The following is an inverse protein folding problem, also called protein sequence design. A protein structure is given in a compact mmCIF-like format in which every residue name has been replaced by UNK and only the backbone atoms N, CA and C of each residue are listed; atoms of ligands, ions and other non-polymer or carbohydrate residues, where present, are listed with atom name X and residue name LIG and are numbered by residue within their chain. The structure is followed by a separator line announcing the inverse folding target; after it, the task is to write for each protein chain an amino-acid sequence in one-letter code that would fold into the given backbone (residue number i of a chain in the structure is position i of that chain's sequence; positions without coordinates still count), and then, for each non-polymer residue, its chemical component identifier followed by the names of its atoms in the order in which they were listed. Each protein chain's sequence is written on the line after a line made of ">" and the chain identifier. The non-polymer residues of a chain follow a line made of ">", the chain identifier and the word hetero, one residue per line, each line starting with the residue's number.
data_IF_266471005094
#
_entry.id   IF_266471005094
#
_cell.length_a   1.000
_cell.length_b   1.000
_cell.length_c   1.000
_cell.angle_alpha   90.00
_cell.angle_beta   90.00
_cell.angle_gamma   90.00
#
_symmetry.space_group_name_H-M   'P 1'
#
loop_
_entity.id
_entity.type
_entity.pdbx_description
1 polymer ?
#
# COMPACT_ATOMS: atom_id res chain seq x y z
N UNK A 1 32.30 25.07 -1.68
CA UNK A 1 32.80 23.45 -0.89
C UNK A 1 32.51 22.14 -1.96
N UNK A 2 33.25 21.63 -2.06
CA UNK A 2 33.78 20.51 -3.22
C UNK A 2 32.51 19.63 -3.30
N UNK A 3 31.44 19.64 -4.22
CA UNK A 3 30.67 18.93 -5.12
C UNK A 3 31.57 17.65 -5.65
N UNK A 4 32.86 17.61 -5.65
CA UNK A 4 33.76 16.59 -5.85
C UNK A 4 33.70 15.36 -5.35
N UNK A 5 33.96 16.29 -3.58
CA UNK A 5 33.80 15.16 -2.79
C UNK A 5 32.41 13.92 -2.58
N UNK A 6 31.17 14.41 -2.82
CA UNK A 6 29.82 14.04 -3.05
C UNK A 6 30.20 13.08 -4.29
N UNK A 7 30.46 13.42 -5.71
CA UNK A 7 30.59 12.83 -6.45
C UNK A 7 31.76 11.63 -6.31
N UNK A 8 32.64 11.59 -5.75
CA UNK A 8 33.56 10.98 -4.89
C UNK A 8 33.22 9.57 -4.05
N UNK A 9 32.28 10.64 -3.27
CA UNK A 9 31.53 9.77 -2.09
C UNK A 9 30.07 8.55 -2.84
N UNK A 10 29.87 9.25 -3.90
CA UNK A 10 28.63 8.33 -4.73
C UNK A 10 29.10 7.45 -5.52
N UNK A 11 30.47 7.27 -5.56
CA UNK A 11 31.08 6.47 -6.94
C UNK A 11 31.75 5.75 -5.85
N UNK A 12 32.22 6.09 -4.70
CA UNK A 12 33.03 4.81 -3.73
C UNK A 12 32.16 3.82 -2.69
N UNK A 13 30.62 4.67 -2.40
CA UNK A 13 29.61 4.07 -1.68
C UNK A 13 29.70 3.63 -0.31
N UNK A 14 30.84 4.41 0.50
CA UNK A 14 31.08 4.27 1.71
C UNK A 14 30.57 4.89 2.47
N UNK A 15 31.01 5.12 3.52
CA UNK A 15 30.26 5.36 5.47
C UNK A 15 29.43 6.25 5.23
N UNK A 16 27.85 5.44 6.13
CA UNK A 16 26.81 6.68 5.92
C UNK A 16 26.85 7.60 6.40
N UNK A 17 27.59 7.52 7.44
CA UNK A 17 27.84 8.76 8.37
C UNK A 17 28.64 10.00 7.95
N UNK A 18 30.06 9.61 6.80
CA UNK A 18 30.41 10.59 6.06
C UNK A 18 29.61 11.24 4.85
N UNK A 19 28.28 10.67 4.36
CA UNK A 19 27.37 11.10 3.62
C UNK A 19 26.59 11.60 4.36
N UNK A 20 26.05 11.62 5.83
CA UNK A 20 25.26 12.36 6.55
C UNK A 20 26.18 13.80 7.04
N UNK A 21 27.26 13.85 6.92
CA UNK A 21 27.89 14.81 6.88
C UNK A 21 28.12 15.52 5.99
N UNK A 22 28.31 15.31 4.53
CA UNK A 22 28.05 15.92 3.43
C UNK A 22 26.80 16.68 2.71
N UNK A 23 25.29 15.51 3.24
CA UNK A 23 24.38 16.08 3.58
C UNK A 23 24.50 17.40 4.35
N UNK A 24 24.74 17.73 5.71
CA UNK A 24 24.32 18.18 6.50
C UNK A 24 24.51 19.21 5.84
N UNK A 25 26.04 19.61 5.51
CA UNK A 25 26.73 21.04 4.64
C UNK A 25 26.10 21.43 3.64
N UNK A 26 25.21 20.89 2.78
CA UNK A 26 24.72 21.04 1.05
C UNK A 26 23.20 21.16 1.26
N UNK A 27 22.20 20.27 2.12
CA UNK A 27 20.97 19.99 2.01
C UNK A 27 20.31 20.82 2.86
N UNK A 28 19.53 21.24 2.35
CA UNK A 28 17.82 22.42 2.51
C UNK A 28 17.22 21.48 3.17
N UNK A 29 16.52 20.41 3.27
CA UNK A 29 15.68 19.93 3.92
C UNK A 29 16.61 19.20 5.36
N UNK A 30 15.55 19.95 6.54
CA UNK A 30 15.65 19.94 7.73
C UNK A 30 14.76 18.54 7.83
N UNK A 31 13.93 17.76 7.34
CA UNK A 31 13.00 16.38 7.52
C UNK A 31 13.76 15.05 7.21
N UNK A 32 15.18 15.39 6.85
CA UNK A 32 16.09 14.34 5.94
C UNK A 32 17.10 14.47 6.75
N UNK A 33 17.50 15.71 7.23
CA UNK A 33 18.69 15.79 8.46
C UNK A 33 18.30 14.82 9.95
N UNK A 34 17.20 14.91 9.92
CA UNK A 34 16.09 14.16 11.38
C UNK A 34 15.85 12.54 11.29
N UNK A 35 15.72 12.37 9.30
CA UNK A 35 15.84 11.04 9.65
C UNK A 35 17.38 10.26 9.13
N UNK A 36 18.20 11.26 8.76
CA UNK A 36 19.52 10.55 9.32
C UNK A 36 20.13 10.89 10.57
N UNK A 37 19.36 11.46 11.29
CA UNK A 37 20.01 11.58 12.49
C UNK A 37 19.63 10.54 13.40
N UNK A 38 18.58 9.63 13.34
CA UNK A 38 17.76 8.58 13.85
C UNK A 38 18.74 7.30 13.24
N UNK A 39 20.01 6.91 12.43
CA UNK A 39 20.64 5.98 12.01
C UNK A 39 20.91 5.80 10.74
N UNK A 40 21.68 4.66 10.64
CA UNK A 40 21.92 4.00 9.30
C UNK A 40 20.60 2.47 9.24
N UNK A 41 20.13 3.21 7.69
CA UNK A 41 19.37 1.50 7.75
C UNK A 41 19.06 1.88 6.21
N UNK A 42 18.72 0.60 5.50
CA UNK A 42 18.76 0.71 4.32
C UNK A 42 18.17 1.65 3.51
N UNK A 43 16.83 2.05 4.63
CA UNK A 43 15.60 2.88 3.73
C UNK A 43 16.70 4.74 3.53
N UNK A 44 16.63 4.74 4.70
CA UNK A 44 17.66 6.02 5.46
C UNK A 44 19.11 6.05 3.88
N UNK A 45 19.59 4.89 3.98
CA UNK A 45 21.00 5.38 2.87
C UNK A 45 20.31 5.27 1.43
N UNK A 46 19.32 4.54 1.00
CA UNK A 46 18.72 5.16 -0.21
C UNK A 46 18.21 5.94 -0.58
N UNK A 47 17.64 6.94 0.90
CA UNK A 47 16.94 8.64 0.40
C UNK A 47 18.17 9.15 0.62
N UNK A 48 19.46 9.33 1.48
CA UNK A 48 20.79 9.99 1.58
C UNK A 48 21.32 9.97 -0.18
N UNK A 49 21.48 8.64 -0.66
CA UNK A 49 22.02 8.44 -2.04
C UNK A 49 21.29 9.72 -2.89
N UNK A 50 19.83 9.41 -2.84
CA UNK A 50 19.09 9.66 -4.00
C UNK A 50 19.28 11.67 -3.88
N UNK A 51 19.23 12.00 -2.91
CA UNK A 51 19.00 13.11 -2.16
C UNK A 51 20.44 14.26 -2.44
N UNK A 52 21.61 13.19 -2.60
CA UNK A 52 23.53 13.72 -2.60
C UNK A 52 23.34 13.84 -4.39
N UNK A 53 22.77 12.68 -4.87
CA UNK A 53 22.77 12.65 -6.73
C UNK A 53 21.83 13.98 -6.89
N UNK A 54 20.64 14.31 -6.21
CA UNK A 54 19.81 14.96 -7.07
C UNK A 54 20.96 16.70 -7.01
N UNK A 55 21.18 16.64 -5.70
CA UNK A 55 22.04 18.23 -5.15
C UNK A 55 23.41 18.25 -6.40
N UNK A 56 23.97 16.93 -6.86
CA UNK A 56 24.86 17.12 -8.10
C UNK A 56 24.43 17.31 -9.44
N UNK A 57 23.38 16.66 -9.82
CA UNK A 57 22.72 17.21 -11.02
C UNK A 57 22.28 18.45 -10.69
N UNK A 58 20.84 19.28 -9.86
CA UNK A 58 20.93 20.53 -10.09
C UNK A 58 22.01 21.40 -10.04
N UNK A 59 23.56 21.48 -9.39
CA UNK A 59 24.46 22.38 -9.46
C UNK A 59 25.15 21.73 -10.39
N UNK A 60 25.11 20.50 -11.11
CA UNK A 60 26.00 20.51 -12.56
C UNK A 60 25.20 21.14 -13.48
N UNK A 61 24.37 21.52 -13.74
CA UNK A 61 23.28 22.79 -14.27
C UNK A 61 23.45 24.02 -14.52
N UNK A 62 24.01 24.23 -13.32
CA UNK A 62 24.02 25.45 -12.34
C UNK A 62 25.54 26.02 -13.44
N UNK A 63 26.72 25.28 -13.40
CA UNK A 63 28.02 25.72 -13.94
C UNK A 63 27.92 25.58 -15.51
N UNK A 64 26.56 24.39 -16.38
CA UNK A 64 26.44 24.78 -17.34
C UNK A 64 25.95 26.00 -18.56
N UNK A 65 25.68 26.96 -17.25
CA UNK A 65 24.09 27.58 -18.30
C UNK A 65 25.17 28.83 -19.11
N UNK A 66 26.76 28.68 -18.97
CA UNK A 66 27.45 30.48 -19.61
C UNK A 66 27.83 29.70 -21.38
N UNK A 67 27.54 28.77 -21.34
CA UNK A 67 27.76 28.31 -23.31
C UNK A 67 26.30 27.50 -23.84
N UNK A 68 25.53 28.08 -24.31
CA UNK A 68 25.01 27.09 -25.53
C UNK A 68 23.38 28.01 -25.64
N UNK A 69 23.28 28.94 -26.37
CA UNK A 69 21.57 28.90 -27.03
C UNK A 69 22.31 28.29 -27.95
N UNK A 70 20.94 27.05 -28.39
CA UNK A 70 20.09 27.18 -29.20
C UNK A 70 19.12 25.60 -28.86
N UNK A 71 17.40 26.18 -29.28
CA UNK A 71 16.79 25.26 -29.14
C UNK A 71 15.52 24.74 -27.83
N UNK A 72 14.64 24.17 -28.05
CA UNK A 72 13.18 24.96 -28.05
C UNK A 72 12.83 25.12 -26.70
N UNK A 73 11.89 26.54 -26.31
CA UNK A 73 11.43 26.41 -25.31
C UNK A 73 10.51 25.63 -24.80
N UNK A 74 10.55 25.04 -23.85
CA UNK A 74 9.51 23.63 -23.47
C UNK A 74 8.59 24.88 -22.58
N UNK A 75 7.16 24.59 -22.67
CA UNK A 75 6.05 25.58 -22.34
C UNK A 75 6.17 25.19 -20.58
N UNK A 76 5.53 25.90 -20.05
CA UNK A 76 6.19 26.20 -18.58
C UNK A 76 5.23 25.12 -17.76
N UNK A 77 5.23 24.10 -17.26
CA UNK A 77 4.28 23.25 -16.32
C UNK A 77 3.28 24.74 -15.60
N UNK A 78 2.17 24.54 -15.64
CA UNK A 78 1.10 25.27 -15.20
C UNK A 78 1.61 25.04 -13.68
N UNK A 79 1.49 26.09 -12.90
CA UNK A 79 1.13 26.32 -11.50
C UNK A 79 0.08 25.20 -11.44
N UNK A 80 0.41 25.16 -9.96
CA UNK A 80 -1.17 23.73 -9.35
C UNK A 80 -2.12 24.71 -9.09
N UNK A 81 -2.83 24.81 -9.97
CA UNK A 81 -3.96 25.41 -9.84
C UNK A 81 -4.78 24.37 -8.58
N UNK A 82 -4.86 25.30 -7.85
CA UNK A 82 -6.03 25.29 -6.43
C UNK A 82 -7.02 24.72 -7.27
N UNK A 83 -8.03 23.20 -6.46
CA UNK A 83 -9.26 23.34 -6.81
C UNK A 83 -9.89 24.31 -5.98
N UNK A 84 -10.85 24.90 -6.90
CA UNK A 84 -12.17 25.95 -6.14
C UNK A 84 -12.95 24.86 -6.32
N UNK A 85 -14.14 25.16 -5.35
CA UNK A 85 -15.20 24.13 -5.30
C UNK A 85 -16.24 23.48 -6.55
N UNK A 86 -15.94 22.73 -6.87
CA UNK A 86 -17.32 22.18 -7.82
C UNK A 86 -18.11 21.98 -6.70
N UNK A 87 -19.63 22.51 -7.57
CA UNK A 87 -20.63 22.18 -6.34
C UNK A 87 -21.30 21.17 -5.83
N UNK A 88 -22.07 21.34 -5.01
CA UNK A 88 -23.11 20.57 -4.42
C UNK A 88 -24.49 20.14 -5.12
N UNK A 89 -23.97 19.12 -5.52
CA UNK A 89 -25.66 18.55 -5.72
C UNK A 89 -26.17 17.16 -5.08
N UNK A 90 -27.32 17.68 -4.58
CA UNK A 90 -28.09 16.71 -3.41
C UNK A 90 -27.28 15.35 -3.05
N UNK A 91 -26.96 15.14 -1.53
CA UNK A 91 -27.64 14.13 -1.08
C UNK A 91 -28.41 13.04 -1.07
N UNK A 92 -28.24 12.13 -1.49
CA UNK A 92 -29.22 10.91 -1.95
C UNK A 92 -29.52 10.60 0.25
N UNK A 93 -30.37 10.51 0.28
CA UNK A 93 -31.12 10.61 1.52
C UNK A 93 -30.10 9.13 2.48
N UNK A 94 -30.12 9.37 3.58
CA UNK A 94 -29.59 8.23 4.57
C UNK A 94 -30.34 7.17 3.99
N UNK A 95 -29.29 6.00 3.58
CA UNK A 95 -29.13 4.82 3.43
C UNK A 95 -29.26 3.62 4.77
N UNK A 96 -30.78 3.62 4.92
CA UNK A 96 -30.86 3.14 6.31
C UNK A 96 -29.70 2.68 7.31
N UNK A 97 -29.08 2.13 8.24
CA UNK A 97 -28.77 1.27 8.54
C UNK A 97 -28.72 -0.14 8.09
N UNK A 98 -27.68 -0.88 7.68
CA UNK A 98 -28.03 -2.35 6.55
C UNK A 98 -28.22 -3.09 8.07
N UNK A 99 -29.61 -3.48 8.29
CA UNK A 99 -29.75 -4.20 9.47
C UNK A 99 -29.20 -5.51 9.22
N UNK A 100 -27.79 -5.98 9.85
CA UNK A 100 -27.86 -7.26 10.66
C UNK A 100 -29.49 -7.74 10.53
N UNK A 101 -29.73 -9.00 9.45
CA UNK A 101 -30.70 -9.17 9.60
C UNK A 101 -30.09 -10.60 11.26
N UNK A 102 -30.35 -10.12 12.08
CA UNK A 102 -30.56 -10.58 13.46
C UNK A 102 -31.66 -10.27 13.86
N UNK A 103 -32.80 -10.63 13.18
CA UNK A 103 -34.24 -10.87 13.85
C UNK A 103 -33.89 -12.18 13.39
N UNK A 104 -34.63 -12.68 14.73
CA UNK A 104 -34.75 -14.15 14.94
C UNK A 104 -36.40 -13.76 14.60
N UNK A 105 -36.49 -14.34 13.38
CA UNK A 105 -37.89 -14.98 12.91
C UNK A 105 -37.71 -16.09 12.70
N UNK A 106 -38.73 -17.02 14.07
CA UNK A 106 -38.56 -17.66 14.74
C UNK A 106 -39.36 -18.73 13.85
N UNK A 107 -40.08 -18.14 12.80
CA UNK A 107 -40.79 -18.92 11.85
C UNK A 107 -41.44 -18.55 10.38
N UNK A 108 -39.90 -18.15 9.52
CA UNK A 108 -39.67 -18.75 8.47
C UNK A 108 -39.01 -20.05 7.90
N UNK A 109 -40.01 -20.57 7.13
CA UNK A 109 -39.70 -21.86 6.23
C UNK A 109 -38.69 -22.07 6.42
N UNK A 110 -37.66 -23.24 6.71
CA UNK A 110 -36.31 -23.62 6.83
C UNK A 110 -35.60 -23.58 5.13
N UNK A 111 -36.59 -24.04 4.31
CA UNK A 111 -36.42 -23.91 2.61
C UNK A 111 -36.34 -22.49 2.00
N UNK A 112 -37.02 -21.12 2.83
CA UNK A 112 -36.16 -20.18 2.41
C UNK A 112 -35.80 -19.09 2.82
N UNK A 113 -34.60 -19.72 4.27
CA UNK A 113 -33.23 -19.42 4.74
C UNK A 113 -32.55 -20.16 3.82
N UNK A 114 -32.35 -21.40 2.98
CA UNK A 114 -32.13 -22.05 2.10
C UNK A 114 -31.62 -21.51 1.16
N UNK A 115 -32.97 -20.94 -0.09
CA UNK A 115 -33.23 -20.41 -0.72
C UNK A 115 -32.37 -19.26 -0.71
N UNK A 116 -32.50 -18.16 -0.14
CA UNK A 116 -31.63 -16.53 0.51
C UNK A 116 -30.08 -17.17 0.73
N UNK A 117 -29.52 -18.11 0.92
CA UNK A 117 -28.15 -18.43 1.19
C UNK A 117 -27.85 -19.22 -0.08
N UNK A 118 -28.18 -19.69 -0.73
CA UNK A 118 -27.81 -20.04 -1.85
C UNK A 118 -27.68 -19.24 -3.04
N UNK A 119 -28.65 -18.10 -3.61
CA UNK A 119 -28.59 -16.66 -4.05
C UNK A 119 -27.37 -16.29 -3.73
N UNK A 120 -27.28 -16.02 -2.28
CA UNK A 120 -26.23 -15.49 -1.94
C UNK A 120 -24.57 -16.13 -2.23
N UNK A 121 -24.62 -16.78 -1.95
CA UNK A 121 -23.38 -18.13 -2.49
C UNK A 121 -23.09 -17.29 -4.34
N UNK A 122 -24.38 -17.75 -4.76
CA UNK A 122 -24.27 -17.32 -6.27
C UNK A 122 -24.22 -16.27 -6.95
N UNK A 123 -24.67 -14.93 -6.56
CA UNK A 123 -24.40 -13.53 -6.15
C UNK A 123 -22.44 -13.40 -6.12
N UNK A 124 -22.36 -14.02 -4.86
CA UNK A 124 -20.42 -14.10 -4.47
C UNK A 124 -20.14 -14.46 -5.64
N UNK A 125 -19.91 -15.54 -6.02
CA UNK A 125 -19.70 -16.17 -7.28
C UNK A 125 -19.28 -15.80 -8.27
N UNK A 126 -20.71 -14.76 -8.75
CA UNK A 126 -20.76 -14.13 -9.54
C UNK A 126 -19.94 -12.56 -10.37
N UNK A 127 -19.75 -12.15 -8.38
CA UNK A 127 -18.98 -10.84 -8.25
C UNK A 127 -17.78 -11.55 -8.47
N UNK A 128 -17.10 -12.19 -8.02
CA UNK A 128 -15.49 -13.18 -7.75
C UNK A 128 -14.96 -13.65 -9.17
N UNK A 129 -16.15 -14.28 -10.34
CA UNK A 129 -15.75 -14.25 -12.02
C UNK A 129 -15.91 -13.22 -12.40
N UNK A 130 -16.44 -12.26 -11.84
CA UNK A 130 -16.17 -11.04 -12.66
C UNK A 130 -14.67 -10.08 -12.52
N UNK A 131 -14.78 -10.57 -11.14
CA UNK A 131 -13.18 -9.90 -10.60
C UNK A 131 -12.17 -10.67 -11.31
N UNK A 132 -12.03 -12.00 -11.50
CA UNK A 132 -11.22 -12.77 -12.22
C UNK A 132 -11.20 -12.68 -13.46
N UNK A 133 -12.27 -12.26 -14.47
CA UNK A 133 -11.99 -11.62 -15.48
C UNK A 133 -11.19 -10.60 -16.24
N UNK A 134 -11.69 -9.52 -15.05
CA UNK A 134 -10.74 -8.29 -15.13
C UNK A 134 -9.29 -8.51 -14.79
N UNK A 135 -8.90 -8.74 -13.91
CA UNK A 135 -7.51 -9.45 -13.67
C UNK A 135 -6.86 -10.22 -14.67
N UNK A 136 -7.55 -11.31 -15.51
CA UNK A 136 -6.59 -11.94 -16.53
C UNK A 136 -7.00 -10.63 -17.82
N UNK A 137 -7.92 -10.19 -18.11
CA UNK A 137 -7.91 -9.02 -19.34
C UNK A 137 -6.41 -8.48 -18.81
N UNK A 138 -6.39 -7.45 -17.90
CA UNK A 138 -5.84 -6.84 -17.61
C UNK A 138 -3.77 -7.50 -17.96
N UNK A 139 -3.61 -8.73 -16.78
CA UNK A 139 -2.89 -9.26 -17.54
C UNK A 139 -2.24 -9.76 -18.82
N UNK A 140 -3.56 -10.22 -19.65
CA UNK A 140 -3.53 -11.02 -20.72
C UNK A 140 -2.90 -9.14 -22.10
N UNK A 141 -3.34 -8.41 -21.61
CA UNK A 141 -3.35 -6.52 -21.96
C UNK A 141 -1.45 -6.60 -21.70
N UNK A 142 -0.87 -6.79 -20.39
CA UNK A 142 0.37 -6.39 -20.51
C UNK A 142 1.24 -7.13 -20.96
N UNK A 143 0.85 -8.47 -21.29
CA UNK A 143 2.12 -9.52 -22.14
C UNK A 143 2.60 -8.98 -23.41
N UNK A 144 2.20 -8.72 -24.18
CA UNK A 144 2.20 -8.18 -25.48
C UNK A 144 3.42 -6.85 -25.20
N UNK A 145 2.97 -6.01 -24.33
CA UNK A 145 4.03 -5.10 -24.24
C UNK A 145 5.31 -5.24 -23.25
N UNK A 146 5.25 -6.17 -22.47
CA UNK A 146 6.45 -6.57 -22.22
C UNK A 146 7.54 -7.44 -23.16
N UNK A 147 6.96 -7.60 -24.45
CA UNK A 147 7.83 -8.05 -25.68
C UNK A 147 7.72 -6.77 -26.68
N UNK A 148 7.49 -5.71 -26.37
CA UNK A 148 7.70 -4.67 -27.05
C UNK A 148 9.11 -3.99 -27.69
N UNK A 149 9.29 -3.41 -28.79
CA UNK A 149 10.61 -3.33 -29.07
C UNK A 149 10.55 -1.39 -28.33
N UNK A 150 12.11 -1.44 -27.90
CA UNK A 150 12.52 0.09 -28.04
C UNK A 150 12.13 0.38 -25.70
N UNK A 151 11.56 -0.86 -25.61
CA UNK A 151 11.07 -0.80 -24.12
C UNK A 151 12.52 -0.63 -23.22
N UNK A 152 12.42 0.21 -22.17
CA UNK A 152 13.84 0.31 -21.07
C UNK A 152 13.63 -0.83 -20.22
N UNK A 153 14.89 -1.38 -19.57
CA UNK A 153 14.89 -2.41 -18.82
C UNK A 153 14.21 -2.05 -17.79
N UNK A 154 13.97 -1.16 -17.22
CA UNK A 154 13.30 -0.68 -15.80
C UNK A 154 12.11 -0.61 -15.96
N UNK A 155 11.52 -0.39 -17.28
CA UNK A 155 10.17 -0.26 -17.58
C UNK A 155 9.41 -1.94 -17.56
N UNK A 156 10.44 -2.35 -18.80
CA UNK A 156 9.95 -4.18 -18.25
C UNK A 156 10.13 -4.52 -17.32
N UNK A 157 10.79 -4.46 -16.08
CA UNK A 157 10.68 -5.17 -14.85
C UNK A 157 9.61 -4.66 -14.09
N UNK A 158 9.41 -3.39 -14.71
CA UNK A 158 8.06 -3.15 -13.92
C UNK A 158 6.85 -3.42 -14.03
N UNK A 159 6.37 -3.89 -15.50
CA UNK A 159 5.84 -4.97 -16.36
C UNK A 159 5.27 -6.28 -15.98
N UNK A 160 7.08 -6.90 -15.70
CA UNK A 160 6.83 -8.27 -15.12
C UNK A 160 6.69 -8.08 -13.88
N UNK A 161 6.99 -6.94 -13.01
CA UNK A 161 6.46 -7.29 -11.63
C UNK A 161 4.93 -7.11 -11.34
N UNK A 162 4.25 -6.39 -12.06
CA UNK A 162 2.56 -6.10 -12.35
C UNK A 162 2.01 -7.28 -12.60
N UNK A 163 2.77 -8.52 -13.53
CA UNK A 163 2.00 -9.62 -14.19
C UNK A 163 2.06 -10.65 -12.81
N UNK A 164 3.06 -10.29 -12.26
CA UNK A 164 3.44 -11.65 -11.02
C UNK A 164 2.32 -11.30 -10.19
N UNK A 165 1.95 -9.97 -10.20
CA UNK A 165 1.63 -9.10 -9.09
C UNK A 165 -0.31 -9.60 -9.28
N UNK A 166 -0.68 -9.46 -10.51
CA UNK A 166 -1.80 -10.21 -11.03
C UNK A 166 -1.88 -11.33 -11.39
N UNK A 167 -0.95 -12.22 -11.28
CA UNK A 167 -1.03 -13.20 -11.24
C UNK A 167 -1.20 -14.17 -9.57
N UNK A 168 -0.87 -13.23 -9.05
CA UNK A 168 -1.06 -13.69 -6.98
C UNK A 168 -2.33 -13.66 -6.93
N UNK A 169 -2.98 -12.28 -7.94
CA UNK A 169 -4.31 -11.87 -7.44
C UNK A 169 -5.29 -12.63 -8.03
N UNK A 170 -4.96 -13.49 -8.89
CA UNK A 170 -6.11 -14.44 -9.44
C UNK A 170 -6.21 -16.05 -8.93
N UNK A 171 -4.85 -16.47 -8.35
CA UNK A 171 -4.63 -17.20 -7.44
C UNK A 171 -5.46 -16.86 -6.56
N UNK A 172 -5.40 -15.59 -5.42
CA UNK A 172 -6.34 -15.55 -4.50
C UNK A 172 -8.06 -15.60 -4.98
N UNK A 173 -8.17 -15.41 -6.12
CA UNK A 173 -9.58 -14.67 -6.04
C UNK A 173 -10.12 -16.40 -6.65
N UNK A 174 -9.26 -17.46 -7.05
CA UNK A 174 -10.26 -18.62 -7.20
C UNK A 174 -9.71 -19.08 -6.16
N UNK A 175 -8.56 -18.96 -5.16
CA UNK A 175 -9.29 -19.75 -3.28
C UNK A 175 -10.69 -19.15 -2.90
N UNK A 176 -10.51 -17.55 -3.36
CA UNK A 176 -12.14 -17.40 -3.23
C UNK A 176 -13.26 -18.24 -3.37
N UNK A 177 -13.32 -18.21 -4.38
CA UNK A 177 -14.33 -19.08 -5.29
C UNK A 177 -14.10 -20.51 -4.59
N UNK A 178 -13.31 -21.00 -4.63
CA UNK A 178 -13.29 -22.74 -4.01
C UNK A 178 -13.94 -22.52 -2.32
N UNK A 179 -13.62 -21.53 -1.36
CA UNK A 179 -13.76 -21.60 -0.52
C UNK A 179 -15.46 -21.22 -0.66
N UNK A 180 -16.18 -20.54 -1.02
CA UNK A 180 -17.62 -19.79 -1.95
C UNK A 180 -18.30 -21.15 -1.77
N UNK A 181 -17.54 -22.20 -2.83
CA UNK A 181 -18.12 -23.22 -3.14
C UNK A 181 -18.41 -24.37 -2.19
N UNK A 182 -17.17 -24.27 -1.34
CA UNK A 182 -17.59 -25.05 -0.12
C UNK A 182 -18.57 -25.28 1.14
N UNK A 183 -18.36 -23.64 1.08
CA UNK A 183 -18.82 -23.28 2.74
C UNK A 183 -19.66 -22.17 2.54
N UNK A 184 -20.34 -21.27 1.22
CA UNK A 184 -21.08 -20.53 0.85
C UNK A 184 -21.62 -19.00 1.29
N UNK A 185 -19.90 -18.94 1.62
CA UNK A 185 -19.54 -17.69 2.34
C UNK A 185 -18.18 -17.27 1.83
N UNK A 186 -17.95 -15.81 2.06
CA UNK A 186 -16.64 -15.23 2.22
C UNK A 186 -15.65 -15.89 2.95
N UNK A 187 -14.35 -16.41 3.39
CA UNK A 187 -13.79 -16.75 4.33
C UNK A 187 -13.63 -15.36 5.44
N UNK A 188 -14.34 -15.84 6.48
CA UNK A 188 -14.17 -15.06 7.47
C UNK A 188 -12.82 -14.54 7.57
N UNK A 189 -12.40 -13.16 9.07
CA UNK A 189 -11.12 -13.05 9.28
C UNK A 189 -10.41 -14.15 10.17
N UNK A 190 -9.31 -14.64 9.03
CA UNK A 190 -8.87 -15.74 10.41
C UNK A 190 -8.49 -15.26 11.73
N UNK A 191 -8.80 -16.55 12.30
CA UNK A 191 -8.19 -15.95 13.93
C UNK A 191 -6.92 -15.55 14.19
N UNK A 192 -6.65 -15.09 15.01
CA UNK A 192 -5.35 -14.49 14.99
C UNK A 192 -4.69 -16.11 16.02
N UNK A 193 -5.34 -17.00 16.61
CA UNK A 193 -5.15 -18.38 16.98
C UNK A 193 -4.35 -19.36 15.63
N UNK A 194 -4.57 -19.05 14.41
CA UNK A 194 -4.59 -19.43 13.46
C UNK A 194 -3.52 -19.13 12.06
N UNK A 195 -3.05 -18.05 12.45
CA UNK A 195 -1.87 -17.43 12.26
C UNK A 195 -0.50 -18.15 12.57
N UNK A 196 0.16 -18.10 11.33
CA UNK A 196 1.51 -18.88 11.64
C UNK A 196 2.89 -18.25 10.85
N UNK A 197 2.64 -17.26 9.92
CA UNK A 197 3.16 -16.29 9.42
C UNK A 197 3.72 -14.99 9.99
N UNK A 198 5.09 -14.94 10.16
CA UNK A 198 5.67 -13.80 11.34
C UNK A 198 4.97 -12.77 10.95
N UNK A 199 5.18 -12.16 9.19
CA UNK A 199 5.01 -10.69 8.94
C UNK A 199 3.44 -10.77 9.03
N UNK A 200 2.58 -11.62 8.95
CA UNK A 200 0.85 -11.64 9.11
C UNK A 200 1.04 -10.77 10.45
N UNK A 201 1.61 -12.03 11.80
CA UNK A 201 1.53 -11.86 12.68
C UNK A 201 2.01 -10.59 13.55
N UNK A 202 3.11 -10.00 12.54
CA UNK A 202 3.03 -8.29 13.14
C UNK A 202 2.73 -7.57 12.69
N UNK A 203 1.96 -7.48 11.52
CA UNK A 203 0.84 -6.47 10.88
C UNK A 203 -0.51 -6.60 11.80
N UNK A 204 -0.74 -7.73 12.07
CA UNK A 204 -2.43 -7.62 12.70
C UNK A 204 -2.03 -7.52 14.53
N UNK A 205 -0.60 -7.50 14.86
CA UNK A 205 0.17 -7.06 16.56
C UNK A 205 -0.50 -5.50 16.10
N UNK A 206 0.27 -4.68 15.30
CA UNK A 206 -0.06 -3.14 15.06
C UNK A 206 -1.34 -3.16 14.87
N UNK A 207 -2.32 -3.71 13.94
CA UNK A 207 -3.36 -2.95 13.88
C UNK A 207 -4.64 -3.50 15.27
N UNK A 208 -3.70 -4.58 15.87
CA UNK A 208 -4.74 -4.26 17.25
C UNK A 208 -4.12 -2.85 18.59
N UNK A 209 -3.13 -2.94 18.24
CA UNK A 209 -2.22 -1.62 19.08
C UNK A 209 -3.26 -0.39 18.67
N UNK A 210 -3.09 -0.17 17.89
CA UNK A 210 -3.78 0.38 17.11
C UNK A 210 -5.12 0.86 17.97
N UNK A 211 -6.16 -0.28 17.57
CA UNK A 211 -7.38 0.07 17.94
C UNK A 211 -7.24 -0.24 19.20
N UNK A 212 -6.57 -0.31 20.16
CA UNK A 212 -6.96 -0.40 21.72
C UNK A 212 -6.80 0.91 21.86
N UNK A 213 -6.01 1.26 21.11
CA UNK A 213 -5.17 3.08 21.26
C UNK A 213 -6.88 4.33 20.99
N UNK A 214 -7.56 3.61 19.84
CA UNK A 214 -8.55 3.65 19.97
C UNK A 214 -10.03 3.87 20.62
N UNK A 215 -9.53 2.45 20.84
CA UNK A 215 -10.62 2.49 22.34
C UNK A 215 -10.96 2.94 23.26
N UNK A 216 -9.08 3.22 23.84
CA UNK A 216 -9.04 3.84 24.89
C UNK A 216 -9.40 5.62 24.73
N UNK A 217 -9.18 6.15 23.78
CA UNK A 217 -9.16 7.35 23.71
C UNK A 217 -10.49 7.79 22.94
N UNK A 218 -11.22 7.29 21.63
CA UNK A 218 -12.19 7.50 21.10
C UNK A 218 -13.39 7.04 21.56
N UNK A 219 -13.43 6.14 21.89
CA UNK A 219 -14.79 5.43 22.06
C UNK A 219 -15.13 4.36 23.59
N UNK A 220 -15.09 5.52 24.54
CA UNK A 220 -15.35 4.48 25.88
C UNK A 220 -16.78 3.73 26.08
N UNK A 221 -17.52 3.94 25.33
CA UNK A 221 -18.55 3.37 25.34
C UNK A 221 -18.35 1.59 24.75
N UNK A 222 -17.09 1.63 24.49
CA UNK A 222 -16.57 0.23 23.98
C UNK A 222 -15.63 -0.43 24.75
N UNK A 223 -15.29 0.05 25.99
CA UNK A 223 -14.31 -0.38 26.90
C UNK A 223 -14.77 -1.77 27.42
N UNK A 224 -15.75 -2.28 27.51
CA UNK A 224 -15.75 -4.15 27.22
C UNK A 224 -15.28 -4.71 26.34
N UNK A 225 -14.95 -4.41 25.07
CA UNK A 225 -14.23 -4.78 24.02
C UNK A 225 -12.48 -4.88 24.28
N UNK A 226 -11.89 -3.49 25.05
CA UNK A 226 -10.86 -3.98 25.95
C UNK A 226 -9.83 -4.67 25.77
N UNK A 227 -10.37 -5.74 26.88
CA UNK A 227 -10.50 -7.08 27.00
C UNK A 227 -9.72 -8.34 26.26
N UNK A 228 -10.70 -8.16 25.26
CA UNK A 228 -10.48 -9.06 24.08
C UNK A 228 -9.41 -8.73 23.44
N UNK A 229 -9.32 -7.17 23.30
CA UNK A 229 -8.33 -7.09 22.04
C UNK A 229 -6.80 -6.86 22.92
N UNK A 230 -7.15 -6.82 24.21
CA UNK A 230 -5.38 -7.24 25.56
C UNK A 230 -5.15 -8.61 25.54
N UNK A 231 -6.34 -9.60 25.37
CA UNK A 231 -5.80 -11.05 25.49
C UNK A 231 -5.30 -11.77 23.90
N UNK A 232 -5.78 -11.20 22.97
CA UNK A 232 -5.50 -10.80 21.30
C UNK A 232 -3.72 -10.66 21.01
N UNK A 233 -3.73 -9.29 21.64
CA UNK A 233 -2.25 -9.04 21.68
C UNK A 233 -1.07 -9.88 22.57
N UNK A 234 -1.66 -10.18 23.66
CA UNK A 234 -0.86 -11.21 24.28
C UNK A 234 -0.64 -12.29 23.25
N UNK A 235 -1.79 -13.25 22.64
CA UNK A 235 -1.86 -14.22 22.11
C UNK A 235 -0.56 -14.43 20.98
N UNK A 236 -0.93 -12.69 20.51
CA UNK A 236 -0.24 -12.64 19.18
C UNK A 236 1.52 -12.29 19.40
N UNK A 237 1.43 -11.99 20.62
CA UNK A 237 2.77 -11.79 21.81
C UNK A 237 4.37 -13.38 21.41
N UNK A 238 2.70 -14.12 22.23
CA UNK A 238 3.51 -15.42 22.66
C UNK A 238 4.07 -16.09 21.31
N UNK A 239 3.23 -16.32 20.35
CA UNK A 239 3.56 -16.23 18.63
C UNK A 239 4.77 -15.90 18.26
N UNK A 240 5.17 -14.60 18.55
CA UNK A 240 6.14 -13.92 18.20
C UNK A 240 7.28 -14.68 18.97
N UNK A 241 7.18 -14.76 19.61
CA UNK A 241 8.51 -15.26 20.73
C UNK A 241 8.99 -16.33 21.02
N UNK A 242 8.00 -17.47 20.30
CA UNK A 242 7.94 -19.13 20.34
C UNK A 242 8.59 -19.11 18.87
#
# INVERSE_FOLDING_TARGET
>A
MKLSDIRDWLVSGQDFTEGVALYAQVGTSKTYQRLFALGATAYSQGVLQRELAQLVEVVGEEISHLDQDLRPVPVPPAAPVMPEPVPVVPEPAPVAPVATPVHLAFNQPLEELLDAAEQYAAQLLAELSQQLRQVRDERSHLHPQLTAKGLSRKARLVLALQIVGLTSEEAKIKALQAHVRQHGKLPGPVASAQLNDQGQLRQRLQNRLSYRCKLRKKQPAKAAQLAVVEAEIVLIRSKLTS
#
